data_IF_681847179297
#
_entry.id   IF_681847179297
#
_cell.length_a   1.000
_cell.length_b   1.000
_cell.length_c   1.000
_cell.angle_alpha   90.00
_cell.angle_beta   90.00
_cell.angle_gamma   90.00
#
_symmetry.space_group_name_H-M   'P 1'
#
loop_
_entity.id
_entity.type
_entity.pdbx_description
1 polymer ?
#
# COMPACT_ATOMS: atom_id res chain seq x y z
N UNK A 1 -15.51 -27.77 5.35
CA UNK A 1 -16.01 -25.96 5.65
C UNK A 1 -14.79 -25.38 6.14
N UNK A 2 -13.84 -25.44 7.07
CA UNK A 2 -12.93 -24.48 7.66
C UNK A 2 -11.53 -24.55 6.87
N UNK A 3 -11.46 -25.00 5.47
CA UNK A 3 -10.43 -24.93 4.48
C UNK A 3 -11.16 -23.61 3.52
N UNK A 4 -12.24 -23.79 2.94
CA UNK A 4 -12.48 -22.75 2.05
C UNK A 4 -12.80 -21.42 2.88
N UNK A 5 -12.71 -21.33 4.12
CA UNK A 5 -12.45 -20.00 5.08
C UNK A 5 -11.16 -19.58 4.94
N UNK A 6 -10.31 -20.39 5.28
CA UNK A 6 -8.65 -20.72 4.93
C UNK A 6 -8.00 -20.08 3.71
N UNK A 7 -8.88 -20.83 2.81
CA UNK A 7 -8.46 -20.15 1.09
C UNK A 7 -8.88 -18.96 1.34
N UNK A 8 -10.15 -18.23 1.34
CA UNK A 8 -11.10 -17.10 1.06
C UNK A 8 -10.05 -16.11 1.85
N UNK A 9 -9.68 -16.19 3.02
CA UNK A 9 -9.03 -15.30 4.01
C UNK A 9 -7.53 -14.75 3.27
N UNK A 10 -6.68 -15.78 2.77
CA UNK A 10 -5.40 -15.79 2.14
C UNK A 10 -5.67 -15.25 0.61
N UNK A 11 -6.58 -15.58 0.12
CA UNK A 11 -7.15 -14.51 -1.26
C UNK A 11 -6.92 -13.23 -0.31
N UNK A 12 -8.01 -12.88 -0.21
CA UNK A 12 -8.62 -11.53 0.44
C UNK A 12 -7.00 -10.91 0.99
N UNK A 13 -6.20 -11.83 2.00
CA UNK A 13 -4.93 -10.73 2.00
C UNK A 13 -3.45 -11.31 0.50
N UNK A 14 -4.02 -11.65 -0.12
CA UNK A 14 -2.97 -11.48 -1.12
C UNK A 14 -3.45 -10.55 -2.24
N UNK A 15 -5.12 -10.33 -2.33
CA UNK A 15 -5.46 -8.91 -3.43
C UNK A 15 -5.28 -7.75 -2.27
N UNK A 16 -5.28 -7.65 -1.07
CA UNK A 16 -4.81 -6.55 -0.47
C UNK A 16 -3.31 -6.30 -0.94
N UNK A 17 -2.61 -7.27 -0.99
CA UNK A 17 -1.27 -7.12 -0.57
C UNK A 17 -0.65 -6.54 -2.67
N UNK A 18 -1.58 -6.89 -3.45
CA UNK A 18 -0.95 -6.37 -4.69
C UNK A 18 -1.30 -4.92 -4.85
N UNK A 19 -2.03 -3.88 -4.14
CA UNK A 19 -1.46 -3.03 -3.97
C UNK A 19 -0.37 -2.45 -2.79
N UNK A 20 0.26 -3.25 -2.43
CA UNK A 20 1.27 -2.98 -1.11
C UNK A 20 2.55 -2.12 -2.38
N UNK A 21 2.67 -2.04 -3.29
CA UNK A 21 4.11 -1.82 -3.86
C UNK A 21 3.94 -0.58 -4.68
N UNK A 22 4.18 0.42 -4.49
CA UNK A 22 4.59 1.81 -4.96
C UNK A 22 5.98 2.07 -5.43
N UNK A 23 5.88 3.05 -6.95
CA UNK A 23 7.24 3.39 -7.17
C UNK A 23 6.84 4.83 -7.21
N UNK A 24 8.22 5.39 -6.67
CA UNK A 24 7.96 7.00 -6.55
C UNK A 24 9.45 6.78 -7.71
N UNK A 25 8.98 8.15 -8.87
CA UNK A 25 10.06 8.25 -9.85
C UNK A 25 10.72 9.89 -9.37
N UNK A 26 11.99 10.20 -10.06
CA UNK A 26 12.93 11.41 -9.52
C UNK A 26 11.98 12.63 -9.82
N UNK A 27 11.05 12.84 -10.46
CA UNK A 27 10.12 14.03 -11.29
C UNK A 27 9.27 13.59 -10.36
N UNK A 28 8.90 13.00 -9.25
CA UNK A 28 7.44 13.63 -8.91
C UNK A 28 7.93 13.17 -7.57
N UNK A 29 7.36 14.15 -6.29
CA UNK A 29 7.46 14.15 -4.80
C UNK A 29 6.04 13.30 -4.33
N UNK A 30 6.68 12.11 -3.74
CA UNK A 30 5.70 11.45 -3.16
C UNK A 30 5.26 11.53 -1.54
N UNK A 31 3.76 11.77 -1.26
CA UNK A 31 3.42 11.82 0.01
C UNK A 31 2.54 10.45 0.30
N UNK A 32 2.64 9.90 2.02
CA UNK A 32 1.95 9.06 2.11
C UNK A 32 0.85 9.61 3.46
N UNK A 33 -0.43 9.86 2.71
CA UNK A 33 -1.34 9.79 3.66
C UNK A 33 -2.22 8.58 4.43
N UNK A 34 -2.32 8.26 5.83
CA UNK A 34 -2.83 7.49 6.61
C UNK A 34 -4.25 8.08 6.93
N UNK A 35 -5.29 8.08 5.96
CA UNK A 35 -6.79 8.14 6.10
C UNK A 35 -6.85 10.02 6.46
N UNK A 36 -5.93 10.82 5.44
CA UNK A 36 -6.54 12.36 5.43
C UNK A 36 -5.37 12.59 6.38
N UNK A 37 -4.36 12.10 7.17
CA UNK A 37 -3.68 12.54 7.99
C UNK A 37 -1.75 12.34 7.17
N UNK A 38 -1.32 13.20 6.85
CA UNK A 38 0.05 13.12 6.67
C UNK A 38 1.12 12.86 8.04
N UNK A 39 1.68 10.99 7.17
CA UNK A 39 2.30 10.61 7.71
C UNK A 39 3.79 10.55 7.42
N UNK A 40 4.10 10.98 6.29
CA UNK A 40 5.09 10.85 5.80
C UNK A 40 5.53 11.68 4.55
N UNK A 41 6.55 12.93 4.41
CA UNK A 41 6.60 13.48 3.72
C UNK A 41 7.45 12.99 3.08
N UNK A 42 8.09 14.28 1.59
CA UNK A 42 9.25 13.38 1.03
C UNK A 42 9.63 12.04 0.86
N UNK A 43 9.16 11.50 0.15
CA UNK A 43 9.82 10.06 0.28
C UNK A 43 10.13 9.75 -1.57
N UNK A 44 12.02 9.61 -0.85
CA UNK A 44 12.68 9.32 -2.16
C UNK A 44 12.47 8.43 -3.16
N UNK A 45 12.99 8.94 -4.07
CA UNK A 45 12.89 8.12 -5.57
C UNK A 45 12.96 6.95 -5.11
N UNK A 46 12.43 5.54 -5.68
CA UNK A 46 12.73 4.31 -5.59
C UNK A 46 11.33 3.22 -5.17
N UNK A 47 11.67 2.29 -4.73
CA UNK A 47 10.59 0.79 -4.26
C UNK A 47 10.05 1.43 -3.04
N UNK A 48 8.79 1.40 -2.74
CA UNK A 48 7.90 1.85 -1.48
C UNK A 48 7.20 0.97 -1.35
N UNK A 49 6.53 0.29 0.26
CA UNK A 49 5.44 -0.85 0.40
C UNK A 49 4.80 0.17 1.23
N UNK A 50 3.60 0.62 0.88
CA UNK A 50 2.26 0.62 1.73
C UNK A 50 1.43 -0.06 1.90
N UNK A 51 0.76 -0.08 3.44
CA UNK A 51 0.00 -0.66 4.27
C UNK A 51 -1.17 -0.57 3.00
N UNK A 52 -1.66 -1.47 2.32
CA UNK A 52 -2.85 -1.15 1.24
C UNK A 52 -3.82 -1.50 2.06
N UNK A 53 -5.20 -0.23 1.82
CA UNK A 53 -6.24 -0.34 2.46
C UNK A 53 -6.28 1.34 3.69
N UNK A 54 -4.87 1.35 4.15
CA UNK A 54 -5.14 2.49 5.41
C UNK A 54 -4.15 3.13 4.74
N UNK A 55 -3.21 3.31 4.09
CA UNK A 55 -2.63 4.38 3.11
C UNK A 55 -3.01 4.32 1.68
N UNK A 56 -2.64 5.65 1.45
CA UNK A 56 -2.99 6.09 0.37
C UNK A 56 -1.99 7.19 -0.03
N UNK A 57 -1.19 7.07 -1.30
CA UNK A 57 0.20 7.64 -1.92
C UNK A 57 -0.52 8.88 -2.84
N UNK A 58 0.15 9.94 -2.47
CA UNK A 58 -0.34 10.99 -3.78
C UNK A 58 1.25 11.39 -4.54
N UNK A 59 1.78 11.15 -5.74
CA UNK A 59 2.74 10.97 -6.31
C UNK A 59 2.50 12.62 -7.47
#
# INVERSE_FOLDING_TARGET
MKNSLVIGLIVAVLLALMGSVFVVREDQTAMVLNLGRVVRADIKPGLHFKVPVVESVRV
#
